data_IF_344123826434
#
_entry.id   IF_344123826434
#
_cell.length_a   1.000
_cell.length_b   1.000
_cell.length_c   1.000
_cell.angle_alpha   90.00
_cell.angle_beta   90.00
_cell.angle_gamma   90.00
#
_symmetry.space_group_name_H-M   'P 1'
#
loop_
_entity.id
_entity.type
_entity.pdbx_description
1 polymer ?
#
# COMPACT_ATOMS: atom_id res chain seq x y z
N UNK A 1 8.73 0.38 -7.92
CA UNK A 1 10.08 0.22 -7.23
C UNK A 1 10.08 1.81 -6.15
N UNK A 2 10.03 1.57 -5.19
CA UNK A 2 10.23 3.01 -4.25
C UNK A 2 11.43 3.64 -3.68
N UNK A 3 12.00 4.59 -4.25
CA UNK A 3 13.45 5.25 -4.05
C UNK A 3 13.38 6.66 -3.25
N UNK A 4 14.34 6.33 -2.35
CA UNK A 4 14.32 8.02 -1.85
C UNK A 4 16.06 8.08 -1.96
N UNK A 5 16.03 9.71 -2.31
CA UNK A 5 17.59 9.93 -2.22
C UNK A 5 17.97 10.97 -1.18
N UNK A 6 18.72 10.61 -0.62
CA UNK A 6 19.11 11.37 0.63
C UNK A 6 20.55 12.26 0.68
N UNK A 7 20.55 13.77 0.56
CA UNK A 7 21.89 14.53 0.24
C UNK A 7 22.23 14.42 1.58
N UNK A 8 23.86 14.07 2.08
CA UNK A 8 24.59 13.91 3.19
C UNK A 8 25.41 15.08 2.86
N UNK A 9 25.59 16.23 3.57
CA UNK A 9 26.58 17.29 3.96
C UNK A 9 27.64 17.03 5.55
N UNK A 10 29.07 16.77 5.29
CA UNK A 10 30.00 16.56 5.91
C UNK A 10 30.91 17.45 6.34
N UNK A 11 31.25 17.93 7.17
CA UNK A 11 31.89 18.90 7.90
C UNK A 11 32.57 18.37 8.84
N UNK A 12 34.20 18.97 8.35
CA UNK A 12 35.08 18.50 9.45
C UNK A 12 35.38 19.54 10.46
N UNK A 13 35.30 19.48 11.71
CA UNK A 13 35.42 20.16 12.77
C UNK A 13 36.67 19.97 13.66
N UNK A 14 37.64 19.58 12.92
CA UNK A 14 38.82 19.61 13.15
C UNK A 14 39.73 19.98 12.39
N UNK A 15 39.59 21.07 11.17
CA UNK A 15 40.35 21.40 10.11
C UNK A 15 40.99 22.56 10.70
N UNK A 16 42.01 22.61 10.31
CA UNK A 16 43.49 23.26 11.05
C UNK A 16 43.79 24.43 10.17
N UNK A 17 42.95 24.05 8.83
CA UNK A 17 42.87 25.21 7.48
C UNK A 17 42.04 26.30 7.66
N UNK A 18 42.62 27.85 7.46
CA UNK A 18 41.57 28.85 8.20
C UNK A 18 39.87 28.82 7.30
N UNK A 19 40.00 27.99 6.67
CA UNK A 19 38.37 27.47 6.01
C UNK A 19 37.60 26.12 6.32
N UNK A 20 36.39 26.40 6.87
CA UNK A 20 35.73 24.61 7.16
C UNK A 20 35.63 24.58 5.56
N UNK A 21 36.08 22.58 6.15
CA UNK A 21 36.12 21.56 4.85
C UNK A 21 35.16 21.25 4.95
N UNK A 22 34.29 21.09 3.88
CA UNK A 22 32.89 20.45 3.77
C UNK A 22 33.05 19.23 2.43
N UNK A 23 32.14 18.39 2.62
CA UNK A 23 31.83 17.47 1.16
C UNK A 23 30.70 17.30 1.34
N UNK A 24 29.80 16.49 0.07
CA UNK A 24 28.62 16.23 -0.11
C UNK A 24 28.74 14.90 -0.50
N UNK A 25 27.41 14.16 -0.14
CA UNK A 25 27.37 12.30 -0.83
C UNK A 25 25.86 12.37 -1.35
N UNK A 26 26.06 11.98 -2.86
CA UNK A 26 23.85 11.13 -2.43
C UNK A 26 23.83 9.76 -2.16
N UNK A 27 23.14 9.48 -1.21
CA UNK A 27 23.08 7.97 -0.57
C UNK A 27 21.59 7.45 -1.38
N UNK A 28 21.42 6.29 -2.28
CA UNK A 28 20.40 5.95 -2.70
C UNK A 28 20.05 4.78 -1.81
N UNK A 29 18.46 5.02 -1.29
CA UNK A 29 17.79 3.73 -0.60
C UNK A 29 16.82 3.25 -1.03
N UNK A 30 16.64 2.14 -1.88
CA UNK A 30 15.85 1.64 -2.38
C UNK A 30 14.86 1.06 -1.22
N UNK A 31 13.32 1.35 -1.44
CA UNK A 31 12.94 0.38 -0.55
C UNK A 31 11.99 -0.66 -1.53
N UNK A 32 12.25 -1.96 -0.46
CA UNK A 32 11.38 -3.07 -0.97
C UNK A 32 10.06 -3.82 -0.21
N UNK A 33 8.93 -3.61 -1.30
CA UNK A 33 7.88 -3.73 -1.00
C UNK A 33 7.47 -5.30 -0.12
N UNK A 34 6.44 -5.00 0.91
CA UNK A 34 6.43 -6.46 1.63
C UNK A 34 5.23 -6.27 2.01
N UNK A 35 4.38 -7.20 1.83
CA UNK A 35 3.21 -7.53 2.38
C UNK A 35 2.32 -7.29 3.52
N UNK A 36 2.13 -6.40 3.92
CA UNK A 36 1.75 -5.73 4.96
C UNK A 36 0.69 -5.39 5.87
N UNK A 37 0.14 -5.48 4.67
CA UNK A 37 -1.87 -4.90 4.17
C UNK A 37 -2.23 -5.91 3.88
N UNK A 38 -3.85 -5.61 4.62
CA UNK A 38 -4.87 -6.66 4.84
C UNK A 38 -5.46 -6.04 3.79
N UNK A 39 -6.19 -7.40 3.04
CA UNK A 39 -6.92 -6.70 1.55
C UNK A 39 -8.06 -6.08 2.65
N UNK A 40 -9.03 -5.22 1.69
CA UNK A 40 -10.58 -4.55 2.42
C UNK A 40 -11.41 -4.39 1.75
N UNK A 41 -12.16 -4.69 1.55
CA UNK A 41 -13.91 -4.75 0.87
C UNK A 41 -13.58 -3.30 -0.01
N UNK A 42 -14.31 -3.04 -1.41
CA UNK A 42 -14.35 -1.41 -1.82
C UNK A 42 -15.46 -1.25 -1.21
N UNK A 43 -16.60 -2.07 -0.99
CA UNK A 43 -18.05 -1.90 -0.38
C UNK A 43 -18.36 -1.77 1.35
N UNK A 44 -18.41 -1.33 1.90
CA UNK A 44 -19.18 -1.19 3.05
C UNK A 44 -20.05 -2.52 3.74
N UNK A 45 -19.84 -2.70 4.38
CA UNK A 45 -21.21 -3.76 5.39
C UNK A 45 -22.31 -3.35 5.14
N UNK A 46 -22.37 -1.63 5.06
CA UNK A 46 -24.06 -1.55 4.87
C UNK A 46 -24.31 -1.60 3.36
N UNK A 47 -23.25 -1.23 2.55
CA UNK A 47 -23.93 -1.31 0.99
C UNK A 47 -23.64 -2.63 0.53
N UNK A 48 -23.15 -3.36 1.04
CA UNK A 48 -23.61 -5.22 0.93
C UNK A 48 -24.58 -5.52 1.57
N UNK A 49 -25.03 -5.37 2.46
CA UNK A 49 -26.18 -5.50 3.02
C UNK A 49 -27.68 -5.26 2.42
N UNK A 50 -27.25 -3.76 2.11
CA UNK A 50 -27.99 -2.95 1.20
C UNK A 50 -28.86 -3.49 -0.15
N UNK A 51 -27.22 -4.04 -0.91
CA UNK A 51 -27.85 -4.82 -2.60
C UNK A 51 -28.63 -6.38 -2.49
N UNK A 52 -28.08 -6.75 -0.99
CA UNK A 52 -28.67 -7.99 -0.67
C UNK A 52 -29.97 -7.68 -0.25
N UNK A 53 -30.83 -6.79 0.28
CA UNK A 53 -31.99 -6.24 0.38
C UNK A 53 -32.85 -5.79 -0.56
N UNK A 54 -32.52 -4.96 -1.21
CA UNK A 54 -33.11 -4.10 -2.76
C UNK A 54 -33.34 -5.00 -3.44
N UNK A 55 -32.30 -6.22 -3.79
CA UNK A 55 -32.36 -6.82 -4.90
C UNK A 55 -33.57 -8.02 -4.26
N UNK A 56 -34.44 -8.53 -3.79
CA UNK A 56 -35.64 -9.49 -3.55
C UNK A 56 -35.42 -10.80 -3.89
N UNK A 57 -34.56 -11.43 -3.39
CA UNK A 57 -34.22 -12.80 -3.75
C UNK A 57 -35.74 -13.77 -3.14
N UNK A 58 -35.66 -14.26 -4.61
CA UNK A 58 -36.82 -15.34 -4.78
C UNK A 58 -36.36 -16.30 -3.55
N UNK A 59 -37.76 -17.42 -3.31
CA UNK A 59 -37.63 -18.05 -2.60
C UNK A 59 -37.04 -19.61 -3.37
N UNK A 60 -37.80 -19.40 -4.48
CA UNK A 60 -37.47 -20.87 -5.07
C UNK A 60 -36.19 -21.00 -6.14
N UNK A 61 -35.32 -20.26 -5.53
CA UNK A 61 -33.97 -19.58 -6.20
C UNK A 61 -33.36 -20.87 -6.10
N UNK A 62 -32.73 -21.39 -7.58
CA UNK A 62 -32.13 -22.65 -7.56
C UNK A 62 -30.77 -22.91 -6.66
N UNK A 63 -30.42 -24.01 -6.40
CA UNK A 63 -29.09 -24.09 -5.29
C UNK A 63 -27.82 -23.22 -6.54
N UNK A 64 -27.10 -22.68 -5.61
CA UNK A 64 -25.80 -22.12 -6.17
C UNK A 64 -26.36 -20.74 -7.17
N UNK A 65 -27.58 -20.17 -7.23
CA UNK A 65 -27.25 -19.39 -8.00
C UNK A 65 -26.53 -17.99 -7.61
N UNK A 66 -25.76 -17.00 -7.99
CA UNK A 66 -25.12 -15.93 -7.90
C UNK A 66 -26.13 -15.07 -6.92
N UNK A 67 -25.67 -14.66 -5.63
CA UNK A 67 -26.68 -13.96 -5.23
C UNK A 67 -25.76 -12.61 -5.29
N UNK A 68 -24.47 -12.49 -4.71
CA UNK A 68 -23.71 -11.17 -4.42
C UNK A 68 -22.12 -11.62 -4.99
N UNK A 69 -21.95 -10.28 -5.47
CA UNK A 69 -20.22 -10.44 -6.31
C UNK A 69 -19.82 -8.95 -5.26
N UNK A 70 -18.62 -9.65 -4.59
CA UNK A 70 -17.80 -8.37 -3.69
C UNK A 70 -16.41 -8.28 -4.12
N UNK A 71 -16.04 -7.32 -4.16
CA UNK A 71 -14.66 -7.07 -4.47
C UNK A 71 -13.73 -6.60 -3.32
N UNK A 72 -12.82 -6.73 -2.95
CA UNK A 72 -11.60 -6.17 -2.29
C UNK A 72 -10.18 -5.39 -3.33
N UNK A 73 -9.68 -4.61 -2.31
CA UNK A 73 -8.66 -4.18 -2.51
C UNK A 73 -7.40 -4.30 -1.53
N UNK A 74 -5.69 -4.74 -2.45
CA UNK A 74 -5.35 -4.46 -1.34
C UNK A 74 -4.10 -3.49 -2.31
N UNK A 75 -3.51 -3.14 -1.10
CA UNK A 75 -2.58 -1.81 -1.44
C UNK A 75 -0.84 -2.26 -1.32
N UNK A 76 -0.51 -3.26 -1.51
CA UNK A 76 0.98 -4.20 -1.59
C UNK A 76 0.88 -4.33 -3.01
N UNK A 77 1.89 -4.37 -3.51
CA UNK A 77 2.69 -4.49 -4.90
C UNK A 77 2.16 -6.11 -5.56
N UNK A 78 3.14 -7.35 -4.25
CA UNK A 78 2.85 -8.38 -4.12
C UNK A 78 1.48 -8.90 -3.28
N UNK A 79 0.35 -8.83 -4.50
CA UNK A 79 -0.83 -9.25 -3.77
C UNK A 79 -0.54 -11.05 -3.34
N UNK A 80 -0.81 -11.05 -2.17
CA UNK A 80 -0.81 -12.80 -1.94
C UNK A 80 -1.18 -13.57 -2.80
N UNK A 81 0.49 -14.27 -3.16
CA UNK A 81 -0.06 -15.06 -3.72
C UNK A 81 -0.77 -16.41 -3.15
N UNK A 82 -1.53 -17.22 -3.93
CA UNK A 82 -2.34 -18.35 -2.98
C UNK A 82 -1.82 -19.42 -3.02
#
# INVERSE_FOLDING_TARGET
>A
MEEITLLINVTDLGAQLNAPQTDQAKVRVVLLDVNDNKPSFIDDDQEIADRLRKDSIPENLAPRSLLLTVKAKDIDKNKTEK
#
